data_IF_122920433131
#
_entry.id   IF_122920433131
#
_cell.length_a   1.000
_cell.length_b   1.000
_cell.length_c   1.000
_cell.angle_alpha   90.00
_cell.angle_beta   90.00
_cell.angle_gamma   90.00
#
_symmetry.space_group_name_H-M   'P 1'
#
loop_
_entity.id
_entity.type
_entity.pdbx_description
1 polymer ?
#
# COMPACT_ATOMS: atom_id res chain seq x y z
N UNK A 1 -18.06 2.70 11.52
CA UNK A 1 -16.85 3.62 11.17
C UNK A 1 -15.30 3.09 11.36
N UNK A 2 -13.98 3.20 10.17
CA UNK A 2 -13.43 2.49 10.36
C UNK A 2 -12.09 3.64 10.20
N UNK A 3 -11.02 3.54 10.84
CA UNK A 3 -9.96 5.20 10.55
C UNK A 3 -9.16 4.07 10.08
N UNK A 4 -8.31 4.67 9.62
CA UNK A 4 -6.51 4.69 8.78
C UNK A 4 -5.95 5.80 8.98
N UNK A 5 -4.57 5.91 9.31
CA UNK A 5 -3.45 6.72 9.25
C UNK A 5 -2.41 6.44 8.60
N UNK A 6 -1.68 7.84 7.86
CA UNK A 6 -0.84 7.85 7.18
C UNK A 6 0.41 8.64 7.94
N UNK A 7 1.23 8.24 7.71
CA UNK A 7 2.51 8.43 8.28
C UNK A 7 3.43 9.61 7.17
N UNK A 8 3.27 9.56 5.76
CA UNK A 8 3.38 9.81 4.41
C UNK A 8 5.34 9.64 4.67
N UNK A 9 5.49 8.89 4.95
CA UNK A 9 6.86 8.13 5.12
C UNK A 9 8.07 9.13 6.05
N UNK A 10 7.12 9.96 7.01
CA UNK A 10 7.85 10.42 8.08
C UNK A 10 8.76 9.92 8.86
N UNK A 11 8.17 8.69 9.47
CA UNK A 11 9.11 8.07 11.21
C UNK A 11 9.94 7.68 11.13
N UNK A 12 10.66 7.77 11.98
CA UNK A 12 12.08 6.54 12.08
C UNK A 12 11.40 5.42 12.05
N UNK A 13 12.14 4.28 12.19
CA UNK A 13 11.42 2.27 12.37
C UNK A 13 10.97 2.17 13.78
N UNK A 14 11.54 3.15 14.95
CA UNK A 14 11.39 2.74 16.31
C UNK A 14 9.92 3.94 16.33
N UNK A 15 9.30 4.77 16.08
CA UNK A 15 8.68 5.45 16.11
C UNK A 15 7.22 4.91 15.49
N UNK A 16 7.30 4.74 14.07
CA UNK A 16 6.42 3.45 13.41
C UNK A 16 6.16 2.30 14.21
N UNK A 17 7.06 1.84 14.80
CA UNK A 17 6.56 0.41 15.38
C UNK A 17 5.52 0.90 16.46
N UNK A 18 5.86 1.89 17.48
CA UNK A 18 5.22 2.55 18.92
C UNK A 18 4.19 2.90 18.20
N UNK A 19 3.92 4.01 17.46
CA UNK A 19 2.16 4.19 17.30
C UNK A 19 1.83 2.77 16.01
N UNK A 20 1.92 2.03 15.33
CA UNK A 20 1.80 1.11 14.76
C UNK A 20 1.02 -0.07 15.92
N UNK A 21 1.72 -0.13 17.13
CA UNK A 21 1.46 -1.03 18.32
C UNK A 21 -0.17 -0.50 18.53
N UNK A 22 0.14 0.73 18.86
CA UNK A 22 -1.30 1.25 19.22
C UNK A 22 -2.84 1.60 18.64
N UNK A 23 -2.06 1.87 16.77
CA UNK A 23 -3.32 1.14 15.55
C UNK A 23 -3.59 0.21 16.33
N UNK A 24 -3.10 -0.94 16.22
CA UNK A 24 -3.18 -2.48 16.14
C UNK A 24 -4.53 -2.06 17.20
N UNK A 25 -4.08 -2.01 18.62
CA UNK A 25 -5.06 -1.88 19.49
C UNK A 25 -6.10 -1.06 19.56
N UNK A 26 -6.30 -0.12 18.92
CA UNK A 26 -7.03 0.62 18.47
C UNK A 26 -8.35 0.17 17.34
N UNK A 27 -7.80 -0.63 16.67
CA UNK A 27 -8.50 -1.35 15.38
C UNK A 27 -8.63 -0.63 14.51
N UNK A 28 -7.45 0.38 13.79
CA UNK A 28 -7.26 0.68 12.65
C UNK A 28 -6.91 -0.30 11.61
N UNK A 29 -7.88 0.45 10.52
CA UNK A 29 -7.96 -0.37 9.39
C UNK A 29 -6.49 -0.95 8.28
N UNK A 30 -5.88 0.33 8.45
CA UNK A 30 -4.16 -0.11 8.37
C UNK A 30 -3.04 1.30 8.69
N UNK A 31 -2.09 1.07 8.55
CA UNK A 31 -1.10 1.94 8.57
C UNK A 31 -0.41 2.87 7.36
N UNK A 32 -0.82 3.50 6.88
CA UNK A 32 0.20 3.71 5.34
C UNK A 32 1.25 4.42 5.66
N UNK A 33 2.11 4.46 4.65
CA UNK A 33 3.30 4.87 4.68
C UNK A 33 4.32 4.75 5.95
N UNK A 34 3.94 4.01 6.92
CA UNK A 34 5.37 4.18 8.19
C UNK A 34 6.33 4.96 8.42
N UNK A 35 7.47 4.26 7.79
CA UNK A 35 9.05 4.91 7.26
C UNK A 35 9.07 5.02 5.98
N UNK A 36 10.50 5.38 5.34
CA UNK A 36 10.93 5.66 4.22
C UNK A 36 10.69 4.66 3.34
N UNK A 37 10.04 4.87 2.34
CA UNK A 37 9.35 3.89 1.35
C UNK A 37 10.39 2.93 0.43
N UNK A 38 11.72 3.28 0.80
CA UNK A 38 12.88 2.75 -0.15
C UNK A 38 13.61 1.53 1.00
N UNK A 39 12.97 1.77 1.70
CA UNK A 39 13.59 0.71 3.53
C UNK A 39 12.54 -0.47 2.79
N UNK A 40 12.60 -1.31 2.19
CA UNK A 40 11.67 -2.73 2.05
C UNK A 40 11.73 -3.43 3.21
N UNK A 41 13.39 -3.78 3.70
CA UNK A 41 13.51 -4.83 4.91
C UNK A 41 12.77 -3.77 5.77
N UNK A 42 12.88 -2.53 6.57
CA UNK A 42 11.58 -1.91 7.37
C UNK A 42 10.37 -2.52 7.29
N UNK A 43 10.12 -2.09 6.34
CA UNK A 43 8.90 -2.60 5.91
C UNK A 43 8.07 -4.09 6.49
N UNK A 44 9.08 -4.78 5.66
CA UNK A 44 9.00 -6.17 6.29
C UNK A 44 9.05 -6.59 7.92
N UNK A 45 9.82 -6.14 8.04
CA UNK A 45 9.95 -6.57 9.86
C UNK A 45 8.75 -5.58 10.80
N UNK A 46 8.49 -3.96 10.07
CA UNK A 46 7.00 -3.42 10.81
C UNK A 46 5.94 -4.68 10.67
N UNK A 47 5.59 -5.13 9.75
CA UNK A 47 4.40 -6.28 8.72
C UNK A 47 4.95 -7.52 9.77
N UNK A 48 5.88 -8.09 9.69
CA UNK A 48 5.70 -9.12 11.01
C UNK A 48 5.39 -8.64 12.26
N UNK A 49 5.87 -7.60 12.91
CA UNK A 49 5.55 -7.21 14.09
C UNK A 49 4.34 -6.58 14.45
N UNK A 50 3.28 -5.99 13.99
CA UNK A 50 2.54 -5.01 13.93
C UNK A 50 1.49 -6.05 13.71
N UNK A 51 -0.05 -5.93 14.61
CA UNK A 51 -0.98 -6.40 14.09
C UNK A 51 -2.14 -5.87 13.08
N UNK A 52 -1.77 -3.94 12.83
CA UNK A 52 -2.20 -3.15 11.96
C UNK A 52 -1.64 -3.47 10.69
N UNK A 53 -2.55 -3.28 9.42
CA UNK A 53 -1.95 -3.78 8.18
C UNK A 53 -0.97 -2.69 7.93
N UNK A 54 -0.31 -2.93 7.00
CA UNK A 54 0.84 -1.76 6.58
C UNK A 54 -0.08 -1.41 4.65
N UNK A 55 0.18 -0.48 4.87
CA UNK A 55 -0.03 0.14 3.26
C UNK A 55 1.09 1.26 2.78
N UNK A 56 0.81 1.12 1.51
CA UNK A 56 1.97 1.89 0.83
C UNK A 56 1.93 1.62 -0.88
N UNK A 57 2.99 1.41 -1.75
CA UNK A 57 3.62 2.02 -3.17
C UNK A 57 2.87 2.79 -3.64
N UNK A 58 2.69 3.80 -3.15
CA UNK A 58 1.79 5.32 -4.13
C UNK A 58 3.21 5.79 -4.77
N UNK A 59 4.29 5.78 -3.95
CA UNK A 59 5.81 6.68 -4.61
C UNK A 59 6.66 6.06 -5.85
N UNK A 60 5.76 4.75 -5.81
CA UNK A 60 6.43 3.85 -6.84
C UNK A 60 6.25 4.03 -8.50
N UNK A 61 7.35 4.81 -9.29
CA UNK A 61 7.12 4.33 -10.48
C UNK A 61 7.48 3.20 -11.05
N UNK A 62 6.59 3.10 -12.46
CA UNK A 62 6.55 1.50 -12.89
C UNK A 62 5.92 0.43 -11.90
N UNK A 63 5.34 -0.41 -12.50
CA UNK A 63 4.75 -2.24 -12.14
C UNK A 63 5.67 -3.13 -11.33
N UNK A 64 6.98 -2.79 -11.76
CA UNK A 64 8.00 -3.91 -11.87
C UNK A 64 8.55 -4.05 -9.85
N UNK A 65 8.45 -2.85 -9.31
CA UNK A 65 8.74 -3.22 -7.59
C UNK A 65 7.80 -3.82 -7.36
N UNK A 66 6.48 -4.17 -7.83
CA UNK A 66 5.26 -4.68 -6.53
C UNK A 66 6.13 -6.47 -6.63
N UNK A 67 6.80 -7.01 -6.98
CA UNK A 67 7.48 -8.48 -7.16
C UNK A 67 8.44 -8.23 -5.76
N UNK A 68 9.14 -7.42 -5.42
CA UNK A 68 10.38 -7.35 -4.75
C UNK A 68 9.10 -6.96 -3.35
N UNK A 69 8.50 -6.47 -3.05
CA UNK A 69 7.79 -6.01 -2.17
C UNK A 69 7.04 -7.16 -1.38
N UNK A 70 6.39 -7.76 -2.56
CA UNK A 70 5.26 -9.08 -2.02
C UNK A 70 6.29 -9.90 -1.51
N UNK A 71 7.84 -10.44 -2.13
CA UNK A 71 8.46 -11.59 -1.99
C UNK A 71 9.14 -11.09 -0.64
N UNK A 72 9.24 -10.29 -0.02
CA UNK A 72 9.81 -8.99 1.17
C UNK A 72 8.37 -9.28 2.05
N UNK A 73 7.29 -9.60 1.33
CA UNK A 73 6.25 -9.12 2.75
C UNK A 73 5.85 -8.06 3.49
N UNK A 74 6.31 -7.08 2.23
CA UNK A 74 6.63 -5.77 2.89
C UNK A 74 5.36 -4.91 3.56
N UNK A 75 4.02 -5.20 2.74
CA UNK A 75 2.92 -4.49 2.37
C UNK A 75 1.67 -6.24 2.66
N UNK A 76 0.44 -5.35 3.41
CA UNK A 76 -0.91 -5.78 3.13
C UNK A 76 -1.84 -5.07 2.16
N UNK A 77 -1.92 -3.68 2.29
CA UNK A 77 -2.27 -3.01 1.23
C UNK A 77 -1.32 -2.47 0.13
N UNK A 78 -1.63 -2.77 -0.95
CA UNK A 78 -0.86 -2.22 -2.19
C UNK A 78 -2.04 -0.67 -2.88
N UNK A 79 -1.04 0.46 -2.97
CA UNK A 79 -1.92 1.67 -3.49
C UNK A 79 -1.44 2.04 -4.30
N UNK A 80 -1.47 1.27 -5.83
CA UNK A 80 -0.89 1.98 -7.12
C UNK A 80 -1.15 3.63 -7.07
N UNK A 81 -0.73 4.33 -7.55
CA UNK A 81 -0.87 5.59 -7.83
C UNK A 81 -0.60 5.71 -9.55
N UNK A 82 -2.16 5.69 -10.36
CA UNK A 82 -2.28 5.36 -11.79
C UNK A 82 -0.77 6.58 -12.42
N UNK A 83 -1.04 7.52 -11.91
CA UNK A 83 -0.09 8.38 -12.84
C UNK A 83 1.47 8.24 -12.34
N UNK A 84 1.51 7.48 -11.91
CA UNK A 84 3.12 7.06 -11.46
C UNK A 84 3.33 5.53 -12.13
N UNK A 85 2.41 4.87 -11.42
CA UNK A 85 3.15 3.10 -12.38
C UNK A 85 3.17 3.02 -13.52
N UNK A 86 2.59 3.66 -14.17
CA UNK A 86 2.53 3.59 -15.65
C UNK A 86 0.80 3.43 -16.45
N UNK A 87 0.12 4.30 -15.69
CA UNK A 87 -1.81 4.18 -16.16
C UNK A 87 -2.28 2.85 -15.62
N UNK A 88 -3.47 2.64 -16.23
CA UNK A 88 -4.31 1.46 -16.01
C UNK A 88 -3.87 0.62 -15.87
N UNK A 89 -3.13 -0.28 -17.50
CA UNK A 89 -2.66 -1.53 -17.96
C UNK A 89 -1.42 -1.78 -17.09
N UNK A 90 -0.45 -0.59 -16.09
CA UNK A 90 0.30 -0.94 -15.10
C UNK A 90 0.07 -1.21 -14.40
N UNK A 91 -1.19 -0.53 -13.73
CA UNK A 91 -2.03 -0.75 -12.49
C UNK A 91 -2.89 -2.11 -12.31
N UNK A 92 -3.13 -2.54 -13.61
CA UNK A 92 -3.31 -4.13 -13.65
C UNK A 92 -2.21 -5.14 -13.23
N UNK A 93 -1.71 -4.91 -14.07
CA UNK A 93 0.23 -5.69 -13.74
C UNK A 93 0.35 -5.60 -12.39
N UNK A 94 0.26 -4.50 -11.44
CA UNK A 94 0.15 -5.00 -9.56
C UNK A 94 -0.54 -5.68 -9.29
N UNK A 95 -1.75 -4.99 -9.86
CA UNK A 95 -3.05 -6.06 -9.16
C UNK A 95 -2.48 -7.93 -9.33
N UNK A 96 -2.44 -8.24 -10.36
CA UNK A 96 -2.39 -9.61 -10.43
C UNK A 96 -1.51 -10.41 -9.33
N UNK A 97 -0.37 -10.15 -9.20
CA UNK A 97 0.32 -10.61 -8.63
C UNK A 97 0.00 -10.19 -6.85
N UNK A 98 -0.11 -9.16 -6.82
CA UNK A 98 -1.04 -8.53 -5.03
C UNK A 98 -2.23 -9.40 -4.91
N UNK A 99 -3.03 -10.06 -5.91
CA UNK A 99 -4.11 -11.31 -5.21
C UNK A 99 -3.42 -12.64 -5.61
N UNK A 100 -2.16 -13.20 -6.18
CA UNK A 100 -1.80 -14.18 -6.37
C UNK A 100 -0.81 -14.50 -4.52
N UNK A 101 -0.41 -13.47 -4.28
CA UNK A 101 0.25 -13.23 -2.45
C UNK A 101 -1.10 -12.89 -1.81
N UNK A 102 -2.56 -13.44 -2.08
CA UNK A 102 -3.50 -12.96 -0.92
C UNK A 102 -3.65 -11.65 0.07
N UNK A 103 -3.56 -10.29 -0.76
CA UNK A 103 -2.92 -9.45 -0.13
C UNK A 103 -3.95 -8.32 -1.39
N UNK A 104 -4.40 -7.36 -0.36
CA UNK A 104 -5.24 -6.48 -0.95
C UNK A 104 -4.78 -5.30 -2.05
N UNK A 105 -5.19 -4.53 -3.10
CA UNK A 105 -5.06 -3.35 -3.66
C UNK A 105 -6.18 -1.96 -3.47
N UNK A 106 -5.51 -0.99 -3.29
CA UNK A 106 -6.03 0.03 -2.63
C UNK A 106 -5.34 1.09 -3.84
N UNK A 107 -5.95 1.57 -5.02
CA UNK A 107 -5.66 2.64 -5.56
C UNK A 107 -5.50 3.78 -5.40
N UNK A 108 -4.80 4.85 -5.48
CA UNK A 108 -4.09 6.12 -4.51
C UNK A 108 -5.16 6.82 -5.62
N UNK A 109 -6.01 7.77 -4.91
CA UNK A 109 -6.70 8.69 -5.66
C UNK A 109 -5.93 10.23 -5.57
N UNK A 110 -5.13 10.75 -5.94
CA UNK A 110 -4.66 11.91 -5.22
C UNK A 110 -4.38 12.76 -7.04
N UNK A 111 -4.97 13.89 -7.03
CA UNK A 111 -4.86 14.80 -8.68
C UNK A 111 -5.98 14.94 -8.89
N UNK A 112 -6.60 15.22 -9.90
CA UNK A 112 -7.30 15.93 -11.02
C UNK A 112 -8.52 14.06 -10.86
N UNK A 113 -9.83 14.61 -10.77
CA UNK A 113 -11.01 13.66 -11.53
C UNK A 113 -10.73 12.97 -12.46
N UNK A 114 -9.76 13.04 -13.37
CA UNK A 114 -9.22 11.90 -14.62
C UNK A 114 -8.89 10.47 -13.81
N UNK A 115 -7.62 11.15 -12.84
CA UNK A 115 -7.13 9.92 -11.88
C UNK A 115 -7.78 9.39 -11.34
N UNK A 116 -8.85 9.93 -10.82
CA UNK A 116 -9.97 8.88 -9.37
C UNK A 116 -10.74 8.44 -10.50
N UNK A 117 -11.58 9.02 -11.82
CA UNK A 117 -12.15 8.08 -12.58
C UNK A 117 -11.60 6.73 -12.79
N UNK A 118 -10.38 6.73 -13.78
CA UNK A 118 -9.65 6.06 -14.25
C UNK A 118 -9.29 5.04 -12.61
N UNK A 119 -8.95 5.15 -11.67
CA UNK A 119 -8.93 4.88 -10.73
C UNK A 119 -9.77 3.79 -10.11
N UNK A 120 -11.01 4.15 -10.25
CA UNK A 120 -12.19 3.80 -10.30
C UNK A 120 -12.82 2.45 -11.16
N UNK A 121 -12.38 2.46 -12.60
CA UNK A 121 -12.27 1.79 -13.70
C UNK A 121 -11.18 0.54 -12.81
N UNK A 122 -9.94 0.92 -12.71
CA UNK A 122 -9.32 -0.39 -11.99
C UNK A 122 -9.75 -0.91 -10.83
N UNK A 123 -10.45 -0.28 -10.23
CA UNK A 123 -10.71 -1.19 -8.60
C UNK A 123 -12.22 -2.21 -9.02
N UNK A 124 -13.20 -1.16 -10.19
CA UNK A 124 -14.20 -2.01 -10.98
C UNK A 124 -13.37 -3.62 -11.06
N UNK A 125 -12.11 -3.60 -11.98
CA UNK A 125 -12.14 -4.42 -12.82
C UNK A 125 -10.81 -5.57 -11.49
N UNK A 126 -10.18 -5.00 -10.86
CA UNK A 126 -9.61 -6.06 -9.94
C UNK A 126 -9.99 -6.59 -8.97
N UNK A 127 -9.80 -7.99 -9.16
CA UNK A 127 -9.86 -8.30 -7.63
C UNK A 127 -9.06 -8.42 -6.52
N UNK A 128 -7.91 -7.95 -6.76
CA UNK A 128 -7.36 -7.20 -5.29
C UNK A 128 -8.00 -6.38 -4.75
N UNK A 129 -8.46 -5.33 -5.42
CA UNK A 129 -9.77 -4.53 -4.68
C UNK A 129 -11.33 -4.86 -3.77
N UNK A 130 -11.69 -6.21 -4.39
CA UNK A 130 -13.00 -6.71 -4.00
C UNK A 130 -12.75 -7.14 -2.25
#
# INVERSE_FOLDING_TARGET
MKLAIDANTTYTFADALTVGQTAGECGVAWFEEPIEHTDIAGYAELNRRLTVPIAGYQTYNTHYPALKLLEANALEIHQPSLDYVGGVTAAQRVGVPVEAFGKRMVPRTLGPIVNFAASLHVAAAQRACS
#
